data_IF_582814621795
#
_entry.id   IF_582814621795
#
_cell.length_a   1.000
_cell.length_b   1.000
_cell.length_c   1.000
_cell.angle_alpha   90.00
_cell.angle_beta   90.00
_cell.angle_gamma   90.00
#
_symmetry.space_group_name_H-M   'P 1'
#
loop_
_entity.id
_entity.type
_entity.pdbx_description
1 polymer ?
#
# COMPACT_ATOMS: atom_id res chain seq x y z
N UNK A 1 -25.28 -3.93 28.99
CA UNK A 1 -25.43 -3.74 27.79
C UNK A 1 -24.29 -3.29 27.34
N UNK A 2 -24.37 -4.02 26.00
CA UNK A 2 -23.22 -4.25 25.17
C UNK A 2 -22.39 -2.72 24.94
N UNK A 3 -20.83 -2.46 25.04
CA UNK A 3 -20.34 -1.77 24.60
C UNK A 3 -20.38 -1.47 22.76
N UNK A 4 -20.64 -0.76 22.00
CA UNK A 4 -20.82 0.10 20.75
C UNK A 4 -19.45 0.10 20.30
N UNK A 5 -19.09 -0.70 19.23
CA UNK A 5 -18.06 -0.60 18.79
C UNK A 5 -17.74 0.38 17.47
N UNK A 6 -18.67 1.04 17.27
CA UNK A 6 -18.77 2.53 16.62
C UNK A 6 -18.06 3.24 17.51
N UNK A 7 -17.63 4.31 17.10
CA UNK A 7 -16.65 5.05 18.13
C UNK A 7 -17.95 5.99 18.55
N UNK A 8 -17.43 6.35 20.23
CA UNK A 8 -18.04 6.97 20.90
C UNK A 8 -18.36 8.30 20.28
N UNK A 9 -19.35 9.16 19.84
CA UNK A 9 -19.42 10.47 19.44
C UNK A 9 -18.46 10.88 20.46
N UNK A 10 -17.62 12.16 20.03
CA UNK A 10 -16.84 13.23 20.84
C UNK A 10 -17.93 13.96 21.65
N UNK A 11 -17.24 14.61 22.69
CA UNK A 11 -18.04 15.63 23.93
C UNK A 11 -18.21 16.92 22.42
N UNK A 12 -19.29 17.21 22.65
CA UNK A 12 -19.96 18.69 21.99
C UNK A 12 -19.21 19.69 22.10
N UNK A 13 -18.86 20.52 21.45
CA UNK A 13 -18.49 21.68 21.16
C UNK A 13 -19.43 23.04 21.56
N UNK A 14 -20.50 22.65 21.43
CA UNK A 14 -21.86 23.44 21.36
C UNK A 14 -23.12 22.92 21.99
N UNK A 15 -23.00 23.33 22.99
CA UNK A 15 -24.48 23.02 23.79
C UNK A 15 -25.38 22.58 23.33
N UNK A 16 -26.30 21.50 23.45
CA UNK A 16 -27.23 21.18 22.38
C UNK A 16 -26.85 20.38 21.37
N UNK A 17 -25.51 20.53 20.55
CA UNK A 17 -25.33 19.27 20.21
C UNK A 17 -24.55 18.16 20.22
N UNK A 18 -25.32 17.52 21.66
CA UNK A 18 -24.47 16.12 22.13
C UNK A 18 -25.11 15.15 21.30
N UNK A 19 -24.36 14.55 20.00
CA UNK A 19 -24.75 13.17 19.64
C UNK A 19 -24.73 12.09 20.76
N UNK A 20 -23.90 12.08 21.51
CA UNK A 20 -23.84 10.89 22.38
C UNK A 20 -25.30 10.52 22.67
N UNK A 21 -26.49 10.89 22.50
CA UNK A 21 -27.80 10.64 22.93
C UNK A 21 -28.45 9.79 21.48
N UNK A 22 -27.35 10.25 20.50
CA UNK A 22 -28.04 9.09 18.79
C UNK A 22 -27.34 8.06 19.18
N UNK A 23 -27.79 7.49 19.11
CA UNK A 23 -27.70 5.65 19.00
C UNK A 23 -28.09 5.19 17.43
N UNK A 24 -27.22 4.96 16.23
CA UNK A 24 -27.33 3.53 15.56
C UNK A 24 -27.56 2.60 16.16
N UNK A 25 -28.22 1.21 15.74
CA UNK A 25 -27.90 0.22 15.93
C UNK A 25 -26.25 -0.06 15.78
N UNK A 26 -25.60 -0.27 16.70
CA UNK A 26 -24.49 -1.24 16.84
C UNK A 26 -24.20 -2.11 17.75
N UNK A 27 -24.52 -3.29 17.38
CA UNK A 27 -24.91 -4.34 18.21
C UNK A 27 -23.51 -4.97 18.31
N UNK A 28 -22.87 -5.00 19.19
CA UNK A 28 -22.05 -5.96 18.70
C UNK A 28 -21.56 -6.88 20.22
N UNK A 29 -21.69 -6.86 21.18
CA UNK A 29 -21.79 -8.42 22.47
C UNK A 29 -23.16 -9.06 22.45
N UNK A 30 -24.48 -8.88 21.56
CA UNK A 30 -25.41 -9.54 20.90
C UNK A 30 -25.34 -9.94 19.61
N UNK A 31 -24.23 -9.14 19.10
CA UNK A 31 -24.21 -9.70 17.73
C UNK A 31 -22.89 -10.87 17.43
N UNK A 32 -21.98 -10.53 18.27
CA UNK A 32 -20.65 -11.31 17.73
C UNK A 32 -20.67 -12.91 17.61
N UNK A 33 -21.96 -13.63 18.48
CA UNK A 33 -22.67 -14.82 18.17
C UNK A 33 -23.23 -14.65 16.60
N UNK A 34 -23.76 -13.72 16.78
CA UNK A 34 -24.95 -13.73 15.26
C UNK A 34 -24.18 -13.28 13.84
N UNK A 35 -23.19 -12.44 14.06
CA UNK A 35 -22.13 -12.11 12.75
C UNK A 35 -21.59 -13.23 12.55
N UNK A 36 -20.78 -14.31 13.73
CA UNK A 36 -20.44 -15.68 13.28
C UNK A 36 -20.75 -16.41 12.91
N UNK A 37 -22.17 -16.23 13.33
CA UNK A 37 -23.54 -17.59 12.82
C UNK A 37 -23.63 -17.08 11.32
N UNK A 38 -23.73 -15.85 11.17
CA UNK A 38 -23.37 -15.28 10.11
C UNK A 38 -22.89 -15.89 8.59
N UNK A 39 -21.55 -15.68 9.47
CA UNK A 39 -20.20 -15.70 8.66
C UNK A 39 -20.36 -17.49 8.54
N UNK A 40 -20.71 -18.06 9.36
CA UNK A 40 -20.89 -20.01 9.52
C UNK A 40 -21.83 -20.04 8.11
N UNK A 41 -23.16 -19.61 8.31
CA UNK A 41 -24.35 -19.45 7.44
C UNK A 41 -23.72 -19.32 5.54
N UNK A 42 -23.05 -17.83 5.88
CA UNK A 42 -22.52 -17.49 4.20
C UNK A 42 -21.46 -18.81 3.63
N UNK A 43 -20.95 -19.33 4.88
CA UNK A 43 -19.72 -20.82 4.41
C UNK A 43 -20.47 -21.32 3.48
N UNK A 44 -21.65 -22.03 4.56
CA UNK A 44 -22.64 -23.11 4.49
C UNK A 44 -22.78 -22.94 2.70
N UNK A 45 -23.29 -21.70 2.67
CA UNK A 45 -23.68 -21.10 1.56
C UNK A 45 -22.70 -21.26 -0.23
N UNK A 46 -21.49 -21.70 0.53
CA UNK A 46 -20.33 -21.33 -0.18
C UNK A 46 -19.44 -22.82 -0.45
N UNK A 47 -19.93 -24.05 0.45
CA UNK A 47 -19.31 -25.02 0.14
C UNK A 47 -18.90 -25.33 -0.81
N UNK A 48 -19.69 -25.49 -1.91
CA UNK A 48 -19.27 -25.86 -3.66
C UNK A 48 -18.35 -25.27 -4.11
N UNK A 49 -18.19 -24.01 -3.79
CA UNK A 49 -16.75 -23.39 -4.65
C UNK A 49 -15.55 -23.74 -3.47
N UNK A 50 -15.48 -24.35 -2.62
CA UNK A 50 -14.48 -24.67 -1.81
C UNK A 50 -13.83 -26.26 -1.51
N UNK A 51 -14.76 -26.81 -3.13
CA UNK A 51 -14.51 -28.21 -3.04
C UNK A 51 -12.79 -28.76 -3.59
N UNK A 52 -12.38 -27.61 -4.47
CA UNK A 52 -11.09 -28.20 -4.48
C UNK A 52 -9.82 -26.91 -3.82
N UNK A 53 -9.95 -26.45 -2.98
CA UNK A 53 -9.03 -26.15 -1.95
C UNK A 53 -8.19 -27.03 -1.58
N UNK A 54 -8.22 -28.40 -1.54
CA UNK A 54 -7.10 -29.23 -0.60
C UNK A 54 -6.52 -28.59 0.41
N UNK A 55 -7.03 -28.63 1.45
CA UNK A 55 -7.14 -28.42 2.72
C UNK A 55 -8.27 -28.33 3.92
N UNK A 56 -7.59 -28.90 4.79
CA UNK A 56 -8.37 -28.82 6.16
C UNK A 56 -7.86 -27.27 7.09
N UNK A 57 -9.18 -26.42 6.90
CA UNK A 57 -8.93 -25.35 7.48
C UNK A 57 -9.48 -24.83 9.21
N UNK A 58 -8.93 -23.92 10.02
CA UNK A 58 -9.50 -23.57 10.66
C UNK A 58 -9.58 -22.13 10.97
N UNK A 59 -10.87 -21.69 11.04
CA UNK A 59 -11.46 -20.40 10.91
C UNK A 59 -11.67 -19.98 11.85
N UNK A 60 -10.85 -19.00 12.34
CA UNK A 60 -11.16 -18.76 13.94
C UNK A 60 -11.91 -16.77 13.67
N UNK A 61 -13.37 -16.50 13.69
CA UNK A 61 -13.77 -15.54 13.84
C UNK A 61 -13.70 -15.16 15.10
N UNK A 62 -12.94 -13.39 15.46
CA UNK A 62 -12.62 -12.83 16.35
C UNK A 62 -13.23 -11.65 16.11
N UNK A 63 -13.61 -10.84 17.56
CA UNK A 63 -13.77 -9.46 17.71
C UNK A 63 -12.56 -8.68 17.13
N UNK A 64 -11.57 -8.84 17.57
CA UNK A 64 -10.34 -7.83 16.75
C UNK A 64 -9.34 -8.89 16.64
N UNK A 65 -8.12 -7.75 15.69
CA UNK A 65 -7.27 -8.60 15.19
C UNK A 65 -5.62 -8.35 16.14
N UNK A 66 -5.05 -9.83 16.22
CA UNK A 66 -4.84 -11.06 15.58
C UNK A 66 -5.83 -11.77 16.17
N UNK A 67 -6.03 -11.84 17.44
CA UNK A 67 -7.32 -12.69 18.06
C UNK A 67 -7.57 -11.25 19.29
N UNK A 68 -8.42 -11.30 19.67
CA UNK A 68 -9.81 -10.52 20.96
C UNK A 68 -9.89 -11.72 21.32
N UNK A 69 -11.09 -10.66 22.64
CA UNK A 69 -11.79 -11.54 23.89
C UNK A 69 -12.69 -13.14 23.22
N UNK A 70 -13.69 -12.55 21.96
CA UNK A 70 -14.29 -12.91 21.51
C UNK A 70 -14.00 -14.00 20.13
N UNK A 71 -14.08 -15.35 20.57
CA UNK A 71 -13.90 -16.04 19.06
C UNK A 71 -14.85 -17.26 19.18
N UNK A 72 -14.89 -17.71 17.29
CA UNK A 72 -15.73 -19.27 17.18
C UNK A 72 -15.08 -19.48 16.55
N UNK A 73 -14.67 -20.78 15.96
CA UNK A 73 -13.67 -21.82 15.59
C UNK A 73 -14.95 -22.08 14.52
N UNK A 74 -14.64 -22.27 13.00
CA UNK A 74 -15.59 -23.01 12.17
C UNK A 74 -14.53 -23.87 11.07
N UNK A 75 -14.44 -25.25 11.66
CA UNK A 75 -13.42 -26.14 10.88
C UNK A 75 -13.81 -26.40 9.77
N UNK A 76 -12.74 -26.38 8.53
CA UNK A 76 -13.70 -26.57 6.59
C UNK A 76 -12.92 -27.63 6.69
N UNK A 77 -13.26 -29.10 6.20
CA UNK A 77 -12.83 -29.84 5.41
C UNK A 77 -13.03 -29.47 4.06
N UNK A 78 -11.93 -29.25 3.15
CA UNK A 78 -12.11 -29.36 1.82
C UNK A 78 -11.41 -30.02 0.88
N UNK A 79 -11.16 -30.57 1.61
CA UNK A 79 -10.18 -32.18 0.71
C UNK A 79 -10.60 -32.53 0.04
N UNK A 80 -10.55 -33.72 -1.76
CA UNK A 80 -10.71 -34.16 -2.32
C UNK A 80 -12.14 -35.13 -1.77
N UNK A 81 -11.65 -35.56 -1.11
CA UNK A 81 -13.27 -36.37 -0.14
C UNK A 81 -14.55 -35.75 0.08
N UNK A 82 -14.83 -34.53 -0.09
CA UNK A 82 -15.97 -33.51 -0.07
C UNK A 82 -15.57 -32.42 0.88
N UNK A 83 -16.47 -31.19 0.43
CA UNK A 83 -16.70 -30.07 0.91
C UNK A 83 -17.03 -30.43 2.15
N UNK A 84 -16.85 -30.18 3.40
CA UNK A 84 -17.99 -30.44 5.17
C UNK A 84 -17.16 -29.12 6.02
N UNK A 85 -18.28 -29.27 6.50
CA UNK A 85 -18.19 -28.39 8.14
C UNK A 85 -17.66 -29.35 9.16
N UNK A 86 -16.78 -29.29 10.02
CA UNK A 86 -16.81 -29.91 11.27
C UNK A 86 -17.06 -29.83 12.61
N UNK A 87 -16.87 -30.38 13.43
CA UNK A 87 -17.00 -29.75 14.79
C UNK A 87 -15.72 -29.24 15.60
N UNK A 88 -15.07 -30.28 15.04
CA UNK A 88 -13.38 -30.54 15.01
C UNK A 88 -12.47 -31.46 14.38
N UNK A 89 -11.19 -30.96 14.27
CA UNK A 89 -10.64 -31.89 13.17
C UNK A 89 -10.77 -33.22 13.53
N UNK A 90 -10.36 -34.00 12.35
CA UNK A 90 -10.26 -35.55 12.84
C UNK A 90 -8.96 -36.01 13.96
N UNK A 91 -9.51 -37.06 14.44
CA UNK A 91 -8.57 -37.54 15.94
C UNK A 91 -7.22 -37.58 14.88
N UNK A 92 -6.21 -37.22 15.83
CA UNK A 92 -4.60 -37.44 15.05
C UNK A 92 -4.46 -36.47 13.86
N UNK A 93 -5.27 -35.63 13.56
CA UNK A 93 -4.48 -34.59 12.45
C UNK A 93 -4.78 -33.52 12.52
N UNK A 94 -3.69 -32.76 12.27
CA UNK A 94 -2.97 -31.55 12.41
C UNK A 94 -4.01 -30.46 10.98
N UNK A 95 -4.64 -29.38 11.27
CA UNK A 95 -5.21 -28.44 10.16
C UNK A 95 -4.11 -28.19 9.66
N UNK A 96 -4.27 -27.90 8.36
CA UNK A 96 -3.54 -27.60 7.12
C UNK A 96 -3.01 -25.68 7.16
N UNK A 97 -3.94 -25.18 8.13
CA UNK A 97 -3.87 -23.66 7.55
C UNK A 97 -5.02 -23.75 8.34
N UNK A 98 -4.77 -22.38 9.63
CA UNK A 98 -5.12 -21.15 10.44
C UNK A 98 -5.34 -19.83 10.06
N UNK A 99 -6.55 -19.64 10.20
CA UNK A 99 -6.79 -18.29 9.75
C UNK A 99 -8.23 -17.17 10.74
N UNK A 100 -7.24 -16.08 11.25
CA UNK A 100 -8.15 -15.61 12.07
C UNK A 100 -8.62 -14.20 11.05
N UNK A 101 -9.68 -13.80 11.21
CA UNK A 101 -10.35 -12.64 10.51
C UNK A 101 -11.69 -11.93 11.61
N UNK A 102 -11.99 -11.05 11.17
CA UNK A 102 -13.35 -10.39 11.88
C UNK A 102 -14.10 -10.28 11.16
N UNK A 103 -15.15 -10.47 11.62
CA UNK A 103 -16.84 -10.57 10.42
C UNK A 103 -16.77 -9.60 9.89
N UNK A 104 -16.50 -8.05 9.99
CA UNK A 104 -15.88 -7.29 8.72
C UNK A 104 -15.59 -6.98 7.62
N UNK A 105 -14.34 -8.09 7.61
CA UNK A 105 -13.28 -8.36 6.73
C UNK A 105 -13.49 -9.61 5.95
N UNK A 106 -14.43 -10.84 6.53
CA UNK A 106 -14.99 -12.08 6.01
C UNK A 106 -16.00 -11.19 5.34
N UNK A 107 -17.10 -10.49 5.48
CA UNK A 107 -18.16 -9.97 4.63
C UNK A 107 -17.62 -9.17 3.98
N UNK A 108 -16.70 -7.96 3.87
CA UNK A 108 -16.31 -7.33 2.68
C UNK A 108 -14.87 -8.10 1.63
N UNK A 109 -14.78 -9.05 1.68
CA UNK A 109 -14.09 -10.45 1.09
C UNK A 109 -15.15 -10.96 0.40
N UNK A 110 -16.30 -11.80 1.38
CA UNK A 110 -17.62 -12.34 0.91
C UNK A 110 -18.39 -11.61 -0.67
N UNK A 111 -18.49 -10.17 -0.26
CA UNK A 111 -19.24 -9.35 -0.89
C UNK A 111 -18.31 -8.99 -2.02
N UNK A 112 -17.64 -9.16 -2.11
CA UNK A 112 -16.26 -8.88 -3.31
C UNK A 112 -15.65 -7.18 -2.66
N UNK A 113 -15.72 -6.66 -1.88
CA UNK A 113 -15.35 -5.49 -1.62
C UNK A 113 -14.04 -5.35 -0.86
N UNK A 114 -13.39 -6.21 -0.47
CA UNK A 114 -12.07 -6.72 0.12
C UNK A 114 -11.30 -7.35 -0.84
N UNK A 115 -10.05 -7.26 -1.33
CA UNK A 115 -9.36 -8.08 -1.72
C UNK A 115 -8.87 -9.22 -0.71
N UNK A 116 -8.15 -10.54 -1.51
CA UNK A 116 -8.09 -11.89 -0.74
C UNK A 116 -6.00 -11.12 0.02
N UNK A 117 -5.50 -10.41 -0.60
CA UNK A 117 -4.07 -9.87 0.03
C UNK A 117 -4.20 -8.94 0.94
N UNK A 118 -5.39 -7.99 0.95
CA UNK A 118 -5.35 -7.24 2.05
C UNK A 118 -6.28 -7.90 3.30
N UNK A 119 -7.10 -9.15 2.90
CA UNK A 119 -7.25 -9.70 4.31
C UNK A 119 -6.42 -10.65 4.71
N UNK A 120 -5.36 -11.07 3.99
CA UNK A 120 -4.17 -11.64 4.05
C UNK A 120 -3.32 -10.35 5.02
N UNK A 121 -2.92 -9.69 4.44
CA UNK A 121 -2.39 -8.64 4.90
C UNK A 121 -2.46 -7.79 6.26
N UNK A 122 -4.00 -7.72 6.48
CA UNK A 122 -4.37 -7.22 7.91
C UNK A 122 -4.52 -8.26 8.34
N UNK A 123 -5.07 -9.32 8.39
CA UNK A 123 -5.60 -10.36 9.11
C UNK A 123 -4.66 -11.27 9.33
N UNK A 124 -3.34 -11.67 8.89
CA UNK A 124 -2.17 -12.37 8.77
C UNK A 124 -0.93 -12.24 9.83
N UNK A 125 -1.46 -12.02 10.97
CA UNK A 125 -0.53 -12.15 11.99
C UNK A 125 -0.20 -14.04 12.68
N UNK A 126 0.37 -14.78 11.29
CA UNK A 126 0.60 -16.01 11.61
C UNK A 126 1.65 -16.37 11.23
N UNK A 127 2.84 -16.46 12.96
CA UNK A 127 3.93 -17.55 12.49
C UNK A 127 3.11 -19.09 12.26
N UNK A 128 3.30 -19.50 10.79
CA UNK A 128 2.91 -20.82 10.79
C UNK A 128 1.33 -21.22 9.89
N UNK A 129 1.13 -19.62 9.21
CA UNK A 129 -0.38 -19.96 8.20
C UNK A 129 0.91 -20.63 6.50
N UNK A 130 0.43 -21.34 5.99
CA UNK A 130 0.66 -21.70 4.38
C UNK A 130 -0.28 -21.21 3.50
N UNK A 131 0.51 -20.04 2.89
CA UNK A 131 0.24 -18.95 2.62
C UNK A 131 -0.78 -19.26 1.15
N UNK A 132 -0.29 -19.71 0.30
CA UNK A 132 -1.40 -20.97 -0.81
C UNK A 132 -2.14 -21.14 -0.63
N UNK A 133 -2.55 -22.17 0.40
CA UNK A 133 -3.69 -22.73 0.73
C UNK A 133 -4.77 -21.64 1.68
N UNK A 134 -4.36 -20.76 2.64
CA UNK A 134 -4.83 -19.97 2.95
C UNK A 134 -5.54 -18.87 2.19
N UNK A 135 -4.34 -18.13 1.07
CA UNK A 135 -4.97 -17.29 -0.09
C UNK A 135 -5.85 -18.14 -0.48
N UNK A 136 -5.89 -19.31 -1.27
CA UNK A 136 -6.90 -19.95 -1.60
C UNK A 136 -8.03 -20.45 -1.30
N UNK A 137 -8.52 -20.82 -0.21
CA UNK A 137 -9.63 -20.67 0.75
C UNK A 137 -10.04 -19.27 0.56
N UNK A 138 -9.75 -18.38 1.15
CA UNK A 138 -10.47 -17.10 1.14
C UNK A 138 -10.74 -16.77 0.22
N UNK A 139 -9.97 -16.41 -1.17
CA UNK A 139 -9.85 -16.31 -2.79
C UNK A 139 -11.57 -17.29 -3.11
N UNK A 140 -11.67 -17.91 -2.59
CA UNK A 140 -12.78 -18.99 -3.20
C UNK A 140 -14.21 -18.53 -2.54
N UNK A 141 -14.05 -17.41 -1.40
CA UNK A 141 -15.14 -16.96 -0.53
C UNK A 141 -15.61 -15.43 -1.25
N UNK A 142 -14.71 -15.05 -2.40
CA UNK A 142 -14.99 -14.41 -2.91
C UNK A 142 -16.38 -14.15 -4.43
N UNK A 143 -16.44 -13.27 -4.43
CA UNK A 143 -17.73 -13.83 -5.58
C UNK A 143 -16.98 -13.83 -6.54
N UNK A 144 -15.34 -13.20 -6.48
CA UNK A 144 -14.94 -12.68 -7.92
C UNK A 144 -13.33 -13.38 -7.53
N UNK A 145 -13.22 -14.35 -7.39
CA UNK A 145 -11.48 -15.11 -7.25
C UNK A 145 -10.86 -14.79 -8.05
N UNK A 146 -9.71 -14.75 -7.53
CA UNK A 146 -8.38 -13.72 -8.41
C UNK A 146 -8.11 -15.50 -9.06
N UNK A 147 -7.35 -14.63 -10.34
CA UNK A 147 -6.81 -15.75 -11.24
C UNK A 147 -5.36 -15.68 -10.15
N UNK A 148 -5.30 -17.35 -10.92
CA UNK A 148 -3.79 -17.58 -9.52
C UNK A 148 -3.25 -18.23 -10.69
N UNK A 149 -1.82 -17.83 -11.15
CA UNK A 149 -0.08 -17.85 -12.04
C UNK A 149 -0.32 -19.35 -11.74
N UNK A 150 -0.14 -19.97 -13.03
CA UNK A 150 0.26 -21.13 -12.96
C UNK A 150 2.19 -20.74 -13.59
N UNK A 151 3.05 -21.24 -13.14
CA UNK A 151 4.56 -20.49 -13.43
C UNK A 151 5.12 -21.48 -14.79
N UNK A 152 4.14 -22.48 -14.92
CA UNK A 152 4.62 -23.12 -16.72
C UNK A 152 3.95 -22.21 -17.60
N UNK A 153 2.89 -21.61 -17.24
CA UNK A 153 2.17 -20.47 -18.25
C UNK A 153 2.84 -19.26 -18.67
N UNK A 154 3.38 -18.82 -17.58
CA UNK A 154 4.41 -17.69 -16.97
C UNK A 154 6.11 -17.90 -17.22
N UNK A 155 6.14 -18.58 -18.97
CA UNK A 155 7.28 -18.85 -19.59
C UNK A 155 7.46 -17.28 -20.71
N UNK A 156 8.19 -16.53 -20.51
CA UNK A 156 9.20 -15.75 -21.16
C UNK A 156 10.31 -15.67 -21.85
N UNK A 157 10.57 -15.88 -22.79
CA UNK A 157 11.87 -15.89 -23.87
C UNK A 157 13.00 -14.52 -23.24
N UNK A 158 13.95 -14.98 -22.75
CA UNK A 158 14.69 -13.93 -22.17
C UNK A 158 15.12 -12.66 -23.23
N UNK A 159 14.64 -13.05 -24.69
CA UNK A 159 15.11 -11.90 -25.67
C UNK A 159 13.32 -10.95 -25.53
N UNK A 160 12.59 -11.68 -25.20
CA UNK A 160 11.27 -11.28 -24.88
C UNK A 160 11.19 -9.82 -24.06
N UNK A 161 11.63 -10.37 -22.71
CA UNK A 161 11.72 -9.48 -21.61
C UNK A 161 12.42 -8.32 -21.95
N UNK A 162 11.64 -7.00 -21.24
CA UNK A 162 12.47 -5.71 -20.95
C UNK A 162 13.61 -5.57 -20.43
N UNK A 163 14.82 -5.37 -21.56
CA UNK A 163 15.84 -5.09 -21.41
C UNK A 163 16.38 -3.34 -21.28
N UNK A 164 17.47 -3.18 -20.52
CA UNK A 164 17.95 -1.80 -20.08
C UNK A 164 17.88 -1.21 -21.26
N UNK A 165 17.19 0.06 -21.93
CA UNK A 165 16.59 0.92 -23.09
C UNK A 165 16.65 2.13 -22.95
N UNK A 166 17.51 3.16 -23.79
CA UNK A 166 17.13 4.47 -23.44
C UNK A 166 16.26 4.87 -24.49
N UNK A 167 15.16 4.40 -24.88
CA UNK A 167 14.12 4.46 -25.86
C UNK A 167 13.26 4.51 -25.02
N UNK A 168 12.51 5.52 -25.31
CA UNK A 168 11.11 5.76 -24.18
C UNK A 168 9.92 5.09 -25.07
N UNK A 169 10.18 5.18 -26.21
CA UNK A 169 8.72 4.76 -27.20
C UNK A 169 8.60 2.68 -26.64
N UNK A 170 10.26 1.91 -26.13
CA UNK A 170 9.92 0.66 -25.55
C UNK A 170 9.71 0.76 -24.41
N UNK A 171 10.35 1.38 -23.17
CA UNK A 171 9.81 1.62 -22.02
C UNK A 171 8.64 1.67 -21.77
N UNK A 172 7.60 2.73 -22.42
CA UNK A 172 6.75 2.65 -22.81
C UNK A 172 5.64 1.33 -22.81
N UNK A 173 6.03 0.89 -23.98
CA UNK A 173 5.43 -0.55 -24.20
C UNK A 173 5.95 -1.59 -23.46
N UNK A 174 6.65 -1.63 -22.68
CA UNK A 174 7.73 -3.01 -21.86
C UNK A 174 6.71 -2.39 -20.45
N UNK A 175 6.48 -1.84 -20.02
CA UNK A 175 5.73 -1.25 -19.03
C UNK A 175 4.09 -1.68 -19.36
N UNK A 176 3.77 -1.00 -20.21
CA UNK A 176 2.44 -1.62 -20.74
C UNK A 176 2.31 -3.47 -21.13
N UNK A 177 3.05 -4.02 -21.60
CA UNK A 177 3.16 -5.22 -21.62
C UNK A 177 3.70 -6.13 -20.59
N UNK A 178 4.55 -5.75 -20.24
CA UNK A 178 4.94 -6.68 -18.81
C UNK A 178 4.95 -6.04 -17.31
N UNK A 179 4.36 -4.64 -17.46
CA UNK A 179 4.08 -4.16 -16.14
C UNK A 179 5.57 -3.44 -15.83
N UNK A 180 6.75 -3.27 -16.50
CA UNK A 180 7.67 -3.20 -16.00
C UNK A 180 8.39 -2.41 -16.96
N UNK A 181 9.49 -1.60 -17.02
CA UNK A 181 10.49 -1.34 -18.01
C UNK A 181 12.17 -0.45 -16.99
N UNK A 182 13.04 -0.59 -18.09
CA UNK A 182 14.27 -0.61 -17.49
C UNK A 182 14.86 0.47 -18.36
N UNK A 183 14.80 1.65 -17.99
CA UNK A 183 15.65 3.36 -18.23
C UNK A 183 16.85 2.87 -18.20
N UNK A 184 17.40 2.36 -19.10
CA UNK A 184 19.46 2.76 -18.95
C UNK A 184 19.79 4.20 -19.30
N UNK A 185 20.71 4.15 -18.23
CA UNK A 185 21.82 5.61 -18.27
C UNK A 185 20.77 6.86 -17.36
N UNK A 186 19.44 6.61 -16.83
CA UNK A 186 18.63 7.15 -15.90
C UNK A 186 19.59 8.35 -15.26
N UNK A 187 20.51 7.92 -14.47
CA UNK A 187 21.56 8.87 -13.86
C UNK A 187 22.78 8.40 -14.55
N UNK A 188 23.43 9.47 -14.34
CA UNK A 188 25.38 9.29 -14.91
C UNK A 188 26.10 8.90 -13.96
N UNK A 189 26.94 8.57 -13.88
CA UNK A 189 27.95 7.64 -13.27
C UNK A 189 28.17 8.81 -11.73
N UNK A 190 28.34 9.69 -11.81
CA UNK A 190 28.53 11.34 -11.15
C UNK A 190 27.70 11.63 -10.60
N UNK A 191 26.21 11.57 -11.38
CA UNK A 191 24.84 11.32 -10.12
C UNK A 191 24.86 10.08 -9.69
N UNK A 192 24.62 9.29 -9.30
CA UNK A 192 24.53 8.00 -8.86
C UNK A 192 26.07 7.79 -7.92
N UNK A 193 27.03 8.60 -7.61
CA UNK A 193 28.20 8.76 -6.52
C UNK A 193 27.40 9.20 -5.58
N UNK A 194 27.30 10.63 -6.11
CA UNK A 194 26.43 12.07 -4.90
C UNK A 194 24.97 11.41 -4.53
N UNK A 195 24.05 10.61 -5.35
CA UNK A 195 22.68 9.97 -4.62
C UNK A 195 23.45 8.51 -3.66
N UNK A 196 24.35 7.71 -3.67
CA UNK A 196 24.75 7.44 -3.22
C UNK A 196 25.71 7.56 -1.90
N UNK A 197 26.41 8.43 -1.89
CA UNK A 197 27.06 9.00 -1.08
C UNK A 197 25.35 9.60 0.55
N UNK A 198 24.69 10.67 -0.39
CA UNK A 198 24.14 11.11 0.39
C UNK A 198 23.23 9.70 1.43
N UNK A 199 22.39 8.73 0.55
CA UNK A 199 21.75 7.84 1.11
C UNK A 199 22.74 6.88 2.01
N UNK A 200 24.07 6.72 2.07
CA UNK A 200 24.51 5.80 2.86
C UNK A 200 25.14 7.06 4.19
N UNK A 201 25.86 8.06 4.09
CA UNK A 201 25.63 9.43 5.01
C UNK A 201 24.17 9.44 5.93
N UNK A 202 23.11 9.68 5.34
CA UNK A 202 21.85 9.66 5.99
C UNK A 202 21.32 8.56 6.82
N UNK A 203 21.72 7.41 6.37
CA UNK A 203 21.44 6.03 7.02
C UNK A 203 22.07 5.95 8.11
N UNK A 204 23.31 6.09 8.23
CA UNK A 204 23.90 6.39 9.00
C UNK A 204 23.96 7.12 10.27
N UNK A 205 23.33 8.27 9.79
CA UNK A 205 22.63 9.82 10.75
C UNK A 205 21.14 9.01 11.68
N UNK A 206 20.79 8.39 10.70
CA UNK A 206 19.40 8.14 11.38
C UNK A 206 19.90 6.68 12.45
N UNK A 207 21.11 5.50 12.21
CA UNK A 207 21.32 4.51 13.33
C UNK A 207 21.74 5.10 14.44
N UNK A 208 22.71 6.60 14.29
CA UNK A 208 23.27 7.09 15.51
C UNK A 208 22.32 7.91 16.12
N UNK A 209 21.48 8.35 15.64
CA UNK A 209 20.40 9.02 16.16
C UNK A 209 19.22 8.29 17.11
N UNK A 210 19.16 6.85 16.48
CA UNK A 210 18.34 5.71 17.42
C UNK A 210 16.83 5.88 16.47
N UNK A 211 16.52 6.67 15.24
CA UNK A 211 15.31 6.56 14.43
C UNK A 211 15.26 6.05 13.21
N UNK A 212 16.50 4.91 12.78
CA UNK A 212 16.55 4.11 11.89
C UNK A 212 15.66 3.01 12.09
N UNK A 213 14.72 3.21 10.55
CA UNK A 213 13.70 1.72 10.38
C UNK A 213 14.56 1.07 9.89
N UNK A 214 14.49 -0.31 10.36
CA UNK A 214 15.22 -1.73 10.24
C UNK A 214 13.91 -2.55 10.16
N UNK A 215 13.94 -3.16 8.41
CA UNK A 215 13.03 -4.06 8.63
C UNK A 215 13.78 -5.58 7.81
N UNK A 216 12.93 -6.64 8.10
CA UNK A 216 13.64 -7.74 7.58
C UNK A 216 14.67 -8.52 7.97
N UNK A 217 15.51 -7.56 9.40
CA UNK A 217 16.40 -8.23 9.94
C UNK A 217 17.64 -7.32 9.44
N UNK A 218 17.61 -7.29 7.83
CA UNK A 218 19.06 -6.43 7.93
C UNK A 218 19.15 -5.27 7.16
N UNK A 219 17.43 -5.18 6.13
CA UNK A 219 17.22 -3.75 5.27
C UNK A 219 17.52 -2.71 6.26
N UNK A 220 17.58 -1.53 5.89
CA UNK A 220 17.12 -0.51 6.28
C UNK A 220 16.49 0.69 4.88
N UNK A 221 14.85 1.39 5.89
CA UNK A 221 14.46 1.87 4.98
C UNK A 221 14.48 3.70 5.38
N UNK A 222 14.97 3.97 4.43
CA UNK A 222 14.43 5.95 4.85
C UNK A 222 13.65 6.41 4.16
N UNK A 223 12.84 6.86 4.86
CA UNK A 223 11.80 7.29 4.73
C UNK A 223 11.35 8.88 4.21
N UNK A 224 10.72 9.29 3.39
CA UNK A 224 10.73 10.91 2.88
C UNK A 224 11.73 11.59 2.81
N UNK A 225 12.97 11.21 1.69
CA UNK A 225 13.91 11.42 1.88
C UNK A 225 14.25 12.66 1.06
N UNK A 226 13.21 13.39 0.65
CA UNK A 226 12.89 14.73 0.13
C UNK A 226 13.14 15.88 0.98
N UNK A 227 12.94 15.56 2.16
CA UNK A 227 13.12 16.18 3.38
C UNK A 227 14.38 15.54 3.99
N UNK A 228 15.46 15.58 3.57
CA UNK A 228 16.69 15.25 4.10
C UNK A 228 17.80 15.20 3.49
N UNK A 229 17.87 15.67 1.83
CA UNK A 229 19.16 16.36 1.07
C UNK A 229 18.24 16.98 0.04
N UNK A 230 19.24 18.27 -0.48
CA UNK A 230 18.90 18.68 -2.10
C UNK A 230 19.10 18.09 -2.51
N UNK A 231 19.95 17.17 -3.08
CA UNK A 231 20.24 16.05 -4.15
C UNK A 231 19.01 14.78 -4.46
N UNK A 232 17.67 14.88 -3.26
CA UNK A 232 16.80 13.91 -3.36
C UNK A 232 16.10 15.21 -3.93
N UNK A 233 15.69 16.24 -3.55
CA UNK A 233 14.83 17.31 -4.23
C UNK A 233 14.73 17.50 -5.36
N UNK A 234 16.54 17.68 -5.58
CA UNK A 234 16.98 17.59 -7.16
C UNK A 234 16.35 16.30 -8.13
N UNK A 235 16.35 15.61 -7.98
CA UNK A 235 16.08 14.34 -8.39
C UNK A 235 14.32 14.50 -9.01
N UNK A 236 13.66 14.91 -8.03
CA UNK A 236 12.40 15.46 -8.95
C UNK A 236 12.09 16.12 -10.30
N UNK A 237 13.40 16.71 -10.85
CA UNK A 237 13.61 17.35 -11.93
C UNK A 237 13.70 16.64 -13.00
N UNK A 238 14.18 15.15 -12.45
CA UNK A 238 14.27 14.06 -13.98
C UNK A 238 13.27 13.99 -15.02
N UNK A 239 13.70 13.91 -16.35
CA UNK A 239 12.99 14.29 -17.46
C UNK A 239 11.93 13.14 -17.51
N UNK A 240 12.43 12.16 -16.96
CA UNK A 240 12.10 10.77 -16.94
C UNK A 240 10.55 10.85 -16.52
N UNK A 241 10.33 11.53 -15.42
CA UNK A 241 8.75 11.53 -14.68
C UNK A 241 8.10 12.37 -15.49
N UNK A 242 8.61 13.28 -16.24
CA UNK A 242 7.46 14.33 -17.37
C UNK A 242 7.29 13.29 -18.65
N UNK A 243 8.29 12.37 -19.02
CA UNK A 243 8.13 11.12 -20.40
C UNK A 243 7.13 10.08 -19.80
N UNK A 244 7.15 9.91 -18.44
CA UNK A 244 6.02 8.72 -17.90
C UNK A 244 5.04 8.62 -17.16
N UNK A 245 4.63 9.99 -16.42
CA UNK A 245 3.69 10.42 -15.16
C UNK A 245 2.33 10.45 -15.74
N UNK A 246 2.70 11.91 -17.22
CA UNK A 246 1.15 12.08 -17.63
C UNK A 246 0.98 11.59 -18.74
N UNK A 247 1.39 10.52 -19.35
CA UNK A 247 1.53 9.12 -20.20
C UNK A 247 1.03 8.22 -19.60
N UNK A 248 1.24 8.01 -17.94
CA UNK A 248 0.12 6.74 -17.44
C UNK A 248 -0.89 6.86 -16.72
N UNK A 249 -0.09 7.75 -15.89
CA UNK A 249 -1.30 8.67 -14.65
C UNK A 249 -2.70 9.99 -14.87
N UNK A 250 -2.02 10.45 -16.13
CA UNK A 250 -2.24 11.49 -16.64
C UNK A 250 -2.24 12.74 -15.77
N UNK A 251 -2.84 14.18 -16.04
CA UNK A 251 -2.15 14.93 -15.60
C UNK A 251 -2.48 15.13 -13.89
N UNK A 252 -1.49 15.88 -13.22
CA UNK A 252 -1.30 16.26 -12.02
C UNK A 252 -1.17 15.10 -10.66
N UNK A 253 -0.89 13.97 -11.62
CA UNK A 253 -0.19 13.18 -10.54
C UNK A 253 0.96 13.48 -9.67
N UNK A 254 1.19 12.82 -8.55
CA UNK A 254 1.84 13.56 -7.63
C UNK A 254 2.40 12.21 -6.63
N UNK A 255 3.76 13.01 -5.97
CA UNK A 255 4.98 11.80 -5.29
C UNK A 255 3.34 11.35 -4.15
N UNK A 256 3.49 10.26 -3.94
CA UNK A 256 2.92 9.38 -3.08
C UNK A 256 4.07 9.27 -1.46
N UNK A 257 5.12 8.55 -1.76
CA UNK A 257 6.50 8.86 -1.10
C UNK A 257 7.79 8.96 -2.07
N UNK A 258 8.52 9.65 -1.66
CA UNK A 258 10.29 9.49 -1.99
C UNK A 258 10.91 8.43 -0.20
N UNK A 259 11.30 7.44 -1.22
CA UNK A 259 12.27 6.17 0.09
C UNK A 259 13.16 5.89 -0.54
N UNK A 260 14.47 5.35 0.29
CA UNK A 260 15.11 4.59 -0.06
C UNK A 260 14.93 3.12 0.74
N UNK A 261 15.46 1.83 0.02
CA UNK A 261 15.37 0.81 0.55
C UNK A 261 16.82 0.07 0.49
N UNK A 262 17.69 -0.09 1.38
CA UNK A 262 19.00 -0.46 1.45
C UNK A 262 18.59 -1.71 1.98
N UNK A 263 19.38 -2.83 0.58
CA UNK A 263 19.19 -4.52 1.31
C UNK A 263 20.27 -4.85 1.99
N UNK A 264 20.28 -5.42 3.06
CA UNK A 264 21.35 -5.69 4.08
C UNK A 264 21.93 -7.50 3.57
N UNK A 265 22.83 -7.65 3.82
CA UNK A 265 23.23 -8.84 3.45
C UNK A 265 21.83 -10.34 4.25
N UNK A 266 21.73 -11.07 3.52
CA UNK A 266 21.04 -12.08 3.88
C UNK A 266 19.23 -11.67 4.50
N UNK A 267 19.01 -10.77 3.58
CA UNK A 267 18.25 -10.09 4.16
C UNK A 267 16.99 -11.15 4.06
N UNK A 268 15.73 -10.62 4.68
CA UNK A 268 14.25 -11.38 4.61
C UNK A 268 13.74 -10.84 3.42
N UNK A 269 13.16 -11.63 1.76
CA UNK A 269 12.43 -10.60 1.17
C UNK A 269 10.90 -10.72 1.42
N UNK A 270 10.33 -9.18 0.99
CA UNK A 270 9.25 -9.55 1.32
C UNK A 270 7.82 -10.76 0.33
N UNK A 271 6.86 -10.96 0.94
CA UNK A 271 5.81 -11.35 -0.31
C UNK A 271 5.49 -10.92 -1.40
N UNK A 272 5.92 -11.23 -2.20
CA UNK A 272 4.97 -10.82 -3.72
C UNK A 272 4.01 -10.51 -3.38
N UNK A 273 3.62 -8.82 -3.59
CA UNK A 273 2.67 -7.95 -2.96
C UNK A 273 2.51 -6.91 -4.23
N UNK A 274 1.79 -6.53 -4.67
CA UNK A 274 1.17 -5.25 -5.61
C UNK A 274 1.63 -3.58 -4.61
N UNK A 275 1.90 -3.15 -5.12
CA UNK A 275 1.96 -1.78 -4.62
C UNK A 275 0.48 -0.97 -4.04
N UNK A 276 -0.23 -1.35 -4.90
CA UNK A 276 -1.93 -0.72 -4.63
C UNK A 276 -2.59 -1.74 -3.62
N UNK A 277 -2.10 -2.37 -2.82
CA UNK A 277 -2.61 -2.86 -1.67
C UNK A 277 -4.28 -2.74 -0.94
N UNK A 278 -4.13 -1.60 -1.21
CA UNK A 278 -5.75 -0.57 -0.06
C UNK A 278 -6.79 -0.99 -1.09
N UNK A 279 -6.49 -0.99 -2.48
CA UNK A 279 -7.40 -0.86 -3.71
C UNK A 279 -8.10 -2.36 -3.71
N UNK A 280 -9.19 -2.39 -4.18
CA UNK A 280 -9.96 -3.91 -4.66
C UNK A 280 -9.15 -4.18 -6.10
N UNK A 281 -8.58 -5.30 -6.54
CA UNK A 281 -7.93 -5.40 -7.61
C UNK A 281 -9.12 -4.81 -8.73
N UNK A 282 -10.39 -5.26 -9.19
CA UNK A 282 -10.67 -4.95 -9.78
C UNK A 282 -10.98 -3.66 -10.64
N UNK A 283 -10.02 -2.80 -9.77
CA UNK A 283 -9.60 -1.46 -10.54
C UNK A 283 -8.76 -1.75 -11.04
N UNK A 284 -9.24 -2.08 -13.28
CA UNK A 284 -8.42 -1.86 -13.71
C UNK A 284 -7.10 -1.15 -14.46
N UNK A 285 -7.96 0.08 -13.71
CA UNK A 285 -6.49 0.99 -14.10
C UNK A 285 -5.40 1.43 -12.87
N UNK A 286 -4.53 1.61 -13.26
CA UNK A 286 -3.87 1.53 -12.58
C UNK A 286 -3.40 3.19 -11.49
N UNK A 287 -3.31 3.22 -10.45
CA UNK A 287 -3.67 4.01 -9.85
C UNK A 287 -1.92 4.75 -9.71
N UNK A 288 -1.24 4.10 -9.75
CA UNK A 288 0.21 4.94 -9.00
C UNK A 288 1.89 4.21 -10.51
N UNK A 289 2.64 4.85 -9.85
CA UNK A 289 3.66 4.65 -11.16
C UNK A 289 4.76 4.91 -9.82
N UNK A 290 5.99 3.53 -10.13
CA UNK A 290 6.82 3.72 -8.93
C UNK A 290 8.71 3.73 -10.09
N UNK A 291 9.20 4.71 -9.52
CA UNK A 291 10.23 4.67 -10.40
C UNK A 291 11.67 4.21 -9.23
N UNK A 292 12.19 3.32 -9.79
CA UNK A 292 13.45 2.16 -8.50
C UNK A 292 14.86 3.01 -9.55
N UNK A 293 15.73 4.02 -8.70
CA UNK A 293 16.86 3.95 -9.67
C UNK A 293 17.77 3.26 -8.48
N UNK A 294 18.84 2.39 -9.46
CA UNK A 294 20.05 1.43 -8.81
C UNK A 294 21.19 2.43 -8.57
N UNK A 295 21.78 2.53 -7.24
CA UNK A 295 22.75 3.21 -6.84
C UNK A 295 24.19 2.30 -7.30
N UNK A 296 24.34 1.00 -7.55
CA UNK A 296 25.13 -0.08 -8.14
C UNK A 296 24.42 -0.69 -8.98
N UNK A 297 24.96 -1.84 -10.19
CA UNK A 297 24.32 -2.92 -10.36
C UNK A 297 23.32 -3.72 -9.41
N UNK A 298 22.49 -3.69 -10.23
CA UNK A 298 21.22 -4.68 -9.44
C UNK A 298 21.36 -6.29 -10.45
N UNK A 299 21.28 -7.24 -9.24
CA UNK A 299 21.41 -8.77 -9.85
C UNK A 299 20.62 -9.62 -9.49
N UNK A 300 20.54 -10.64 -9.32
CA UNK A 300 20.01 -11.74 -8.99
C UNK A 300 20.69 -12.14 -7.59
N UNK A 301 21.90 -12.44 -7.51
CA UNK A 301 22.88 -12.48 -6.30
C UNK A 301 22.88 -11.32 -5.33
N UNK A 302 22.60 -10.28 -5.56
CA UNK A 302 22.71 -9.27 -4.57
C UNK A 302 21.38 -8.51 -4.65
N UNK A 303 20.00 -9.11 -4.47
CA UNK A 303 18.54 -9.26 -4.50
C UNK A 303 18.06 -8.27 -5.06
N UNK A 304 18.47 -8.68 -6.41
CA UNK A 304 17.05 -8.19 -7.37
C UNK A 304 16.21 -7.71 -7.42
N UNK A 305 15.28 -6.63 -7.41
CA UNK A 305 13.68 -6.36 -7.28
C UNK A 305 13.03 -7.57 -8.41
N UNK A 306 12.26 -9.02 -7.99
CA UNK A 306 11.79 -9.95 -8.81
C UNK A 306 10.60 -8.98 -9.17
N UNK A 307 10.41 -9.06 -10.37
CA UNK A 307 8.75 -9.06 -11.04
C UNK A 307 8.03 -10.17 -11.50
N UNK A 308 6.60 -10.45 -11.47
CA UNK A 308 5.88 -11.10 -12.23
C UNK A 308 5.90 -10.89 -13.84
N UNK A 309 6.59 -10.95 -14.92
CA UNK A 309 5.86 -9.81 -15.74
C UNK A 309 4.86 -10.42 -16.58
N UNK A 310 3.59 -9.73 -16.66
CA UNK A 310 2.42 -9.39 -17.03
C UNK A 310 1.30 -9.71 -15.95
N UNK A 311 1.94 -9.75 -14.88
CA UNK A 311 0.71 -10.38 -13.93
C UNK A 311 -0.45 -9.27 -13.40
N UNK A 312 0.10 -8.01 -14.24
CA UNK A 312 -0.89 -6.31 -13.93
C UNK A 312 -1.98 -7.16 -14.87
N UNK A 313 -1.71 -7.68 -15.88
CA UNK A 313 -2.90 -8.24 -16.80
C UNK A 313 -3.88 -8.97 -16.53
N UNK A 314 -4.82 -8.57 -16.25
CA UNK A 314 -5.92 -9.48 -15.52
C UNK A 314 -6.05 -10.00 -13.94
N UNK A 315 -4.94 -9.32 -13.26
CA UNK A 315 -4.62 -9.41 -11.80
C UNK A 315 -4.36 -10.65 -11.48
N UNK A 316 -3.50 -11.64 -12.49
CA UNK A 316 -3.49 -12.81 -12.00
C UNK A 316 -2.41 -12.69 -10.94
N UNK A 317 -2.65 -13.71 -9.49
CA UNK A 317 -1.49 -13.33 -8.37
C UNK A 317 -0.82 -15.04 -8.55
N UNK A 318 0.45 -14.82 -7.83
CA UNK A 318 1.69 -15.76 -7.73
C UNK A 318 0.53 -17.18 -7.06
N UNK A 319 0.39 -18.20 -6.90
CA UNK A 319 0.34 -18.98 -6.36
C UNK A 319 0.65 -19.37 -4.99
N UNK A 320 1.86 -19.24 -5.12
CA UNK A 320 2.57 -19.05 -3.60
C UNK A 320 3.32 -17.11 -3.87
N UNK A 321 2.68 -16.73 -2.73
CA UNK A 321 3.28 -15.66 -2.40
C UNK A 321 5.03 -15.35 -2.22
N UNK A 322 5.31 -16.57 -1.23
CA UNK A 322 6.55 -16.53 -0.48
C UNK A 322 7.21 -16.83 -1.71
N UNK A 323 6.92 -17.59 -2.51
CA UNK A 323 7.77 -18.27 -3.84
C UNK A 323 8.21 -17.28 -4.97
N UNK A 324 9.50 -17.42 -5.36
CA UNK A 324 9.94 -17.24 -6.92
C UNK A 324 9.27 -17.31 -7.76
N UNK A 325 8.94 -18.74 -7.74
CA UNK A 325 8.50 -19.16 -9.30
C UNK A 325 7.54 -18.45 -10.04
N UNK A 326 7.95 -18.22 -11.32
CA UNK A 326 6.95 -17.46 -12.40
C UNK A 326 7.59 -16.11 -12.33
N UNK A 327 8.54 -15.91 -11.71
CA UNK A 327 9.05 -14.25 -11.31
C UNK A 327 10.84 -14.20 -11.91
N UNK A 328 11.05 -13.21 -12.40
CA UNK A 328 12.43 -12.53 -12.88
C UNK A 328 13.13 -11.75 -12.67
N UNK A 329 14.21 -11.38 -12.34
CA UNK A 329 14.93 -10.26 -11.37
C UNK A 329 15.01 -9.14 -12.39
N UNK A 330 14.83 -8.49 -12.15
CA UNK A 330 14.64 -7.10 -12.92
C UNK A 330 16.34 -6.56 -13.07
N UNK A 331 17.52 -7.30 -13.73
CA UNK A 331 18.85 -6.78 -13.33
C UNK A 331 19.11 -6.16 -14.23
N UNK A 332 19.78 -5.03 -13.78
CA UNK A 332 20.79 -3.95 -14.76
C UNK A 332 21.70 -3.10 -13.83
N UNK A 333 22.66 -2.47 -14.78
CA UNK A 333 23.71 -1.43 -14.35
C UNK A 333 23.23 -0.60 -13.41
N UNK A 334 24.17 -0.09 -12.47
CA UNK A 334 24.07 1.29 -11.90
C UNK A 334 24.02 2.38 -12.98
N UNK A 335 22.32 3.09 -12.24
CA UNK A 335 22.38 4.37 -12.77
C UNK A 335 20.65 3.85 -14.00
N UNK A 336 20.56 2.46 -13.31
CA UNK A 336 19.77 2.42 -14.40
C UNK A 336 18.48 2.73 -13.29
N UNK A 337 17.01 3.10 -13.52
CA UNK A 337 15.84 3.95 -13.36
C UNK A 337 14.67 1.65 -13.58
N UNK A 338 14.71 0.99 -12.83
CA UNK A 338 13.17 0.72 -12.82
C UNK A 338 12.26 1.34 -12.43
N UNK A 339 11.04 1.00 -13.98
CA UNK A 339 9.82 1.94 -14.00
C UNK A 339 9.36 0.83 -13.89
N UNK A 340 8.19 0.61 -12.85
CA UNK A 340 7.05 -0.50 -13.19
C UNK A 340 6.05 0.28 -12.19
N UNK A 341 4.61 -0.57 -13.10
CA UNK A 341 3.36 -0.37 -12.91
C UNK A 341 2.32 -1.12 -11.10
N UNK A 342 2.40 0.01 -10.48
CA UNK A 342 1.62 -0.48 -8.97
C UNK A 342 0.86 -1.77 -9.03
N UNK A 343 0.78 -2.37 -10.31
CA UNK A 343 -0.66 -3.54 -10.26
C UNK A 343 0.18 -4.67 -10.70
N UNK A 344 1.71 -4.55 -10.71
CA UNK A 344 2.60 -5.41 -11.12
C UNK A 344 2.83 -6.34 -9.81
N UNK A 345 2.76 -8.02 -9.87
CA UNK A 345 3.08 -8.56 -8.55
C UNK A 345 5.03 -8.40 -8.44
N UNK A 346 5.37 -7.63 -7.27
CA UNK A 346 6.94 -8.04 -7.04
C UNK A 346 7.24 -8.22 -5.56
N UNK A 347 8.51 -8.28 -5.92
CA UNK A 347 9.09 -8.86 -4.01
C UNK A 347 10.34 -8.47 -4.23
N UNK A 348 11.16 -8.34 -3.34
CA UNK A 348 12.37 -7.67 -2.80
C UNK A 348 12.31 -9.09 -2.96
N UNK A 349 14.37 -9.38 -3.69
CA UNK A 349 14.87 -10.30 -3.86
C UNK A 349 15.72 -10.37 -2.79
N UNK A 350 16.45 -11.61 -2.54
CA UNK A 350 17.38 -12.22 -1.82
C UNK A 350 19.06 -11.53 -2.09
N UNK A 351 19.92 -10.85 -1.09
CA UNK A 351 20.71 -10.43 -1.13
C UNK A 351 21.74 -11.33 -0.55
N UNK A 352 22.27 -12.19 -0.75
CA UNK A 352 23.17 -13.24 -0.78
C UNK A 352 24.99 -12.80 -0.86
N UNK A 353 25.21 -11.22 -1.14
CA UNK A 353 26.62 -11.03 -0.82
C UNK A 353 26.47 -10.08 0.47
N UNK A 354 27.92 -9.42 0.90
CA UNK A 354 28.45 -9.23 2.14
C UNK A 354 28.21 -7.51 2.11
N UNK A 355 27.37 -7.43 0.91
CA UNK A 355 27.77 -5.78 0.85
C UNK A 355 25.91 -5.55 0.90
N UNK A 356 25.50 -4.41 0.81
CA UNK A 356 24.69 -3.33 1.03
C UNK A 356 24.16 -2.72 -0.25
N UNK A 357 23.05 -3.16 -0.57
CA UNK A 357 22.34 -2.31 -2.05
C UNK A 357 21.21 -1.48 -1.79
N UNK A 358 21.62 0.11 -1.90
CA UNK A 358 20.85 1.00 -1.92
C UNK A 358 19.98 0.86 -3.41
N UNK A 359 18.38 1.57 -3.23
CA UNK A 359 18.03 1.66 -4.40
C UNK A 359 16.50 2.71 -3.82
N UNK A 360 17.02 3.91 -4.64
CA UNK A 360 15.68 5.00 -4.46
C UNK A 360 14.99 4.84 -5.10
N UNK A 361 13.84 5.34 -4.14
CA UNK A 361 11.95 4.72 -5.03
C UNK A 361 11.23 6.40 -4.99
N UNK A 362 10.82 6.36 -5.99
CA UNK A 362 9.78 7.75 -6.00
C UNK A 362 8.58 6.79 -6.31
N UNK A 363 7.41 7.05 -5.45
CA UNK A 363 6.20 6.71 -6.20
C UNK A 363 5.27 7.93 -6.57
N UNK A 364 4.78 7.43 -7.41
CA UNK A 364 3.65 8.28 -7.99
C UNK A 364 2.35 7.76 -7.92
N UNK A 365 1.11 8.48 -7.51
CA UNK A 365 -0.23 8.40 -7.48
C UNK A 365 -0.75 9.53 -8.25
N UNK A 366 -1.87 9.24 -8.95
CA UNK A 366 -3.12 9.60 -9.28
C UNK A 366 -3.71 11.32 -8.43
N UNK A 367 -3.78 11.71 -9.06
CA UNK A 367 -4.24 13.41 -8.23
C UNK A 367 -5.23 12.94 -7.14
N UNK A 368 -6.23 12.10 -7.02
CA UNK A 368 -7.18 11.69 -5.82
C UNK A 368 -6.65 11.28 -5.24
N UNK A 369 -5.99 9.88 -5.29
CA UNK A 369 -5.73 9.42 -4.30
C UNK A 369 -4.77 10.00 -2.99
N UNK A 370 -5.06 9.20 -1.97
CA UNK A 370 -4.16 10.08 -0.90
C UNK A 370 -2.42 9.40 -1.14
N UNK A 371 -1.79 10.49 -1.07
CA UNK A 371 -0.08 10.09 -0.07
C UNK A 371 -0.09 9.25 0.57
N UNK A 372 1.20 8.14 0.64
CA UNK A 372 1.58 7.21 1.71
C UNK A 372 2.66 8.07 2.54
N UNK A 373 3.30 8.79 2.18
CA UNK A 373 3.60 10.07 3.21
C UNK A 373 3.17 11.33 3.03
N UNK A 374 2.24 11.81 3.85
CA UNK A 374 1.86 13.18 3.97
C UNK A 374 2.83 14.46 4.13
N UNK A 375 3.03 15.27 2.58
CA UNK A 375 3.52 15.81 2.31
C UNK A 375 4.00 17.77 2.96
N UNK A 376 2.57 17.54 3.37
CA UNK A 376 2.01 18.79 3.87
C UNK A 376 1.99 18.94 5.53
N UNK A 377 2.77 17.88 5.93
CA UNK A 377 3.03 17.85 7.28
C UNK A 377 4.01 16.97 7.72
N UNK A 378 4.89 16.86 6.42
CA UNK A 378 6.64 15.81 6.59
C UNK A 378 7.59 17.01 6.02
N UNK A 379 7.28 17.87 5.24
CA UNK A 379 8.04 18.74 4.50
C UNK A 379 8.68 19.61 6.16
N UNK A 380 10.02 19.98 6.17
CA UNK A 380 10.53 21.26 7.17
C UNK A 380 9.76 22.74 6.15
N UNK A 381 10.16 23.88 6.62
CA UNK A 381 9.79 24.66 6.21
C UNK A 381 11.52 25.42 5.40
N UNK A 382 12.25 25.00 5.90
CA UNK A 382 13.55 24.84 5.26
C UNK A 382 13.58 24.68 3.41
N UNK A 383 12.79 23.60 3.75
CA UNK A 383 12.69 22.42 2.25
C UNK A 383 11.52 23.50 1.44
N UNK A 384 10.27 23.20 2.02
CA UNK A 384 9.18 24.19 1.60
C UNK A 384 9.72 25.67 0.69
N UNK A 385 10.98 26.74 1.03
CA UNK A 385 11.04 27.71 1.02
C UNK A 385 11.88 27.51 -0.37
N UNK A 386 12.61 26.48 -0.42
CA UNK A 386 13.61 26.17 -1.93
C UNK A 386 12.72 25.40 -3.26
N UNK A 387 11.82 24.74 -2.78
CA UNK A 387 10.48 24.14 -3.83
C UNK A 387 10.56 24.99 -4.93
N UNK A 388 10.63 24.72 -6.20
CA UNK A 388 10.63 24.93 -7.32
C UNK A 388 9.12 24.89 -7.67
N UNK A 389 8.45 25.16 -8.48
CA UNK A 389 7.19 25.54 -8.96
C UNK A 389 6.53 24.05 -9.60
N UNK A 390 8.00 23.57 -10.00
CA UNK A 390 7.83 22.22 -10.81
C UNK A 390 7.95 21.25 -9.67
N UNK A 391 8.95 21.63 -8.51
CA UNK A 391 8.90 20.11 -7.64
C UNK A 391 7.86 20.48 -6.43
N UNK A 392 6.66 21.37 -5.97
CA UNK A 392 5.82 21.88 -5.48
C UNK A 392 4.85 20.82 -6.62
N UNK A 393 4.92 21.09 -7.74
CA UNK A 393 3.54 20.57 -8.23
C UNK A 393 3.85 19.06 -8.28
N UNK A 394 5.08 18.38 -8.24
CA UNK A 394 4.93 16.97 -8.07
C UNK A 394 4.82 16.57 -6.43
N UNK A 395 5.10 17.36 -5.50
CA UNK A 395 5.08 17.05 -4.33
C UNK A 395 3.32 17.28 -4.25
N UNK A 396 2.83 17.98 -4.79
CA UNK A 396 1.20 17.90 -4.17
C UNK A 396 0.84 19.45 -3.98
N UNK A 397 2.00 20.52 -3.64
CA UNK A 397 1.50 21.98 -3.20
C UNK A 397 1.01 22.76 -4.33
N UNK A 398 0.31 22.21 -5.24
CA UNK A 398 -0.84 22.85 -6.41
C UNK A 398 -1.91 22.42 -6.43
N UNK A 399 -3.48 23.23 -6.50
CA UNK A 399 -4.54 22.87 -7.21
C UNK A 399 -4.48 21.82 -7.62
N UNK A 400 -5.57 20.90 -7.82
CA UNK A 400 -5.92 19.89 -8.65
C UNK A 400 -7.38 20.11 -9.18
N UNK A 401 -7.68 19.57 -10.52
CA UNK A 401 -9.27 19.11 -10.45
C UNK A 401 -10.37 18.42 -9.55
N UNK A 402 -11.20 20.02 -8.93
CA UNK A 402 -11.93 19.23 -7.88
C UNK A 402 -11.39 18.58 -6.64
N UNK A 403 -9.87 19.10 -6.38
CA UNK A 403 -8.90 18.60 -5.31
C UNK A 403 -7.89 19.44 -4.53
N UNK A 404 -7.98 19.80 -3.91
CA UNK A 404 -6.59 20.53 -2.85
C UNK A 404 -6.57 21.92 -2.78
N UNK A 405 -7.80 22.41 -2.41
CA UNK A 405 -7.99 23.77 -2.71
C UNK A 405 -7.85 24.77 -1.30
N UNK A 406 -7.80 25.63 -0.76
CA UNK A 406 -7.40 26.10 0.62
C UNK A 406 -8.71 27.23 0.21
N UNK A 407 -9.73 27.13 1.27
CA UNK A 407 -10.60 28.10 1.10
C UNK A 407 -11.53 28.55 -0.05
N UNK A 408 -11.77 29.03 -1.02
CA UNK A 408 -12.48 28.88 -2.40
C UNK A 408 -12.19 28.82 -3.31
N UNK A 409 -12.75 28.34 -4.60
CA UNK A 409 -12.57 27.60 -5.81
C UNK A 409 -11.53 28.78 -6.42
N UNK A 410 -10.30 28.08 -6.99
CA UNK A 410 -8.97 28.30 -7.55
C UNK A 410 -9.25 27.49 -9.22
N UNK A 411 -7.98 27.66 -9.90
CA UNK A 411 -7.70 27.10 -10.85
C UNK A 411 -6.82 26.25 -10.82
N UNK A 412 -6.61 24.94 -11.57
CA UNK A 412 -6.01 23.89 -11.17
C UNK A 412 -4.24 24.36 -11.78
N UNK A 413 -3.41 23.72 -10.96
CA UNK A 413 -1.77 24.25 -11.69
C UNK A 413 -1.51 25.91 -10.63
N UNK A 414 -2.22 26.08 -10.24
CA UNK A 414 -2.15 26.97 -9.36
C UNK A 414 -1.29 26.99 -7.85
N UNK A 415 0.12 27.65 -7.69
CA UNK A 415 0.23 26.87 -6.32
C UNK A 415 -0.25 27.25 -4.80
N UNK A 416 0.13 25.97 -4.38
CA UNK A 416 -0.98 26.12 -2.89
C UNK A 416 -0.43 26.51 -1.70
N UNK A 417 -0.37 27.29 -1.03
CA UNK A 417 0.14 27.83 0.19
C UNK A 417 -0.41 27.59 1.38
N UNK A 418 0.25 27.02 2.92
CA UNK A 418 -0.15 27.06 3.54
C UNK A 418 -0.78 28.80 4.46
N UNK A 419 -1.96 28.42 4.30
CA UNK A 419 -2.76 29.36 4.86
C UNK A 419 -2.14 30.00 6.18
N UNK A 420 -1.11 31.31 6.57
CA UNK A 420 -0.81 31.68 7.21
C UNK A 420 -1.88 32.19 8.51
N UNK A 421 -2.44 32.90 8.11
CA UNK A 421 -3.72 33.03 9.03
C UNK A 421 -5.36 32.40 8.40
N UNK A 422 -5.50 31.36 8.69
CA UNK A 422 -6.92 30.66 8.66
C UNK A 422 -7.95 31.39 9.44
N UNK A 423 -7.68 32.65 10.31
CA UNK A 423 -9.08 33.21 10.52
C UNK A 423 -9.41 34.05 9.47
N UNK A 424 -8.69 34.69 8.61
CA UNK A 424 -9.29 35.13 6.91
C UNK A 424 -10.58 34.10 6.07
N UNK A 425 -10.12 32.84 6.26
CA UNK A 425 -11.36 32.18 5.58
C UNK A 425 -12.47 31.74 6.85
N UNK A 426 -12.43 31.89 8.11
CA UNK A 426 -13.54 31.89 8.79
C UNK A 426 -14.44 33.29 9.17
N UNK A 427 -15.80 33.64 8.57
CA UNK A 427 -16.27 34.70 9.04
C UNK A 427 -17.29 34.18 10.25
N UNK A 428 -17.28 35.50 11.11
CA UNK A 428 -17.77 35.64 12.41
C UNK A 428 -19.56 35.04 12.01
N UNK A 429 -19.76 33.80 12.91
CA UNK A 429 -21.37 33.83 12.73
C UNK A 429 -22.23 34.90 13.19
N UNK A 430 -22.82 35.32 12.04
CA UNK A 430 -23.71 36.12 11.61
C UNK A 430 -25.24 35.39 12.30
N UNK A 431 -25.62 35.92 13.64
CA UNK A 431 -27.07 34.82 13.78
C UNK A 431 -27.91 35.78 13.07
N UNK A 432 -28.83 34.69 12.89
CA UNK A 432 -30.24 35.31 11.88
C UNK A 432 -31.19 35.35 12.99
N UNK A 433 -31.64 36.16 13.36
CA UNK A 433 -32.78 36.67 13.96
C UNK A 433 -32.86 37.07 15.44
N UNK A 434 -31.98 37.56 16.23
CA UNK A 434 -31.57 38.34 17.37
C UNK A 434 -30.89 39.46 17.28
N UNK A 435 -31.26 40.47 18.07
CA UNK A 435 -30.44 41.92 17.88
C UNK A 435 -29.07 41.56 18.98
N UNK A 436 -27.98 42.11 18.44
CA UNK A 436 -26.68 42.36 18.79
C UNK A 436 -26.56 42.61 20.30
N UNK A 437 -26.44 41.44 21.27
CA UNK A 437 -26.05 42.00 22.57
C UNK A 437 -25.19 41.37 22.57
N UNK A 438 -23.85 42.42 22.76
CA UNK A 438 -22.29 41.67 23.09
C UNK A 438 -21.80 40.46 22.97
N UNK A 439 -21.26 39.61 22.27
CA UNK A 439 -20.62 38.83 22.39
C UNK A 439 -19.04 38.53 22.99
N UNK A 440 -18.40 38.54 23.57
CA UNK A 440 -16.85 38.53 23.94
C UNK A 440 -16.26 38.39 22.67
N UNK A 441 -15.14 38.34 22.41
CA UNK A 441 -14.36 37.72 21.49
C UNK A 441 -14.08 36.46 21.76
N UNK A 442 -14.04 35.41 20.22
CA UNK A 442 -13.77 34.19 20.02
C UNK A 442 -12.11 33.43 20.96
N UNK A 443 -11.83 34.55 21.54
CA UNK A 443 -9.84 34.62 21.61
C UNK A 443 -9.78 33.61 23.33
N UNK A 444 -11.15 33.05 23.63
CA UNK A 444 -11.19 32.77 24.89
C UNK A 444 -10.90 30.95 24.89
N UNK A 445 -11.40 30.19 23.50
CA UNK A 445 -11.81 28.96 23.01
C UNK A 445 -10.73 28.26 23.44
N UNK A 446 -9.43 28.30 23.50
CA UNK A 446 -8.28 28.02 22.94
C UNK A 446 -6.71 28.20 24.20
N UNK A 447 -7.43 27.68 25.45
CA UNK A 447 -6.49 27.77 26.03
C UNK A 447 -7.40 26.44 27.27
N UNK A 448 -7.15 24.99 27.31
CA UNK A 448 -6.93 23.86 28.16
C UNK A 448 -6.42 22.96 27.43
#
# INVERSE_FOLDING_TARGET
MAASTLPVAGPPLTPGMDFGTLSYSDPKAQEFDALASDVLETIKGKLSALNEADTLAELIVTDRMPRGELTKTIYIDARPTGTRLLESPPPGTSVDVTVSLRPDMFFGLANGNLDVNMVARIGFNAQGANPPKSHDLLDRMSPRPSKVMNPKDYTFSEDALPKPTTDIAEIKRDIKKFGYGLAKDALAPEQVQILRRAILEQAAGERKAGVADIEGGTNQRLWNVVNKGDEFLDLLNHPLFDELLTWFLGDYSYLSQASVNILGPNNMPMPFHRDQIPMNPFTDDPVGLSFMFYMEDSSKTNGATHVIPASHIGHVRPWNPNSFDGSIPASAPAGTCLVFNTTVWHSTGVNTTNAERPALIYAFNRYFMGSTVNPYLSLGQDVLDKLTLRQKQLLGFVVRPAFNWVGKTRSAGEPVERAEDVSKTRAEYVPIGGKATGIASISERYTR
#
